data_IF_175834585775
#
_entry.id   IF_175834585775
#
_cell.length_a   1.000
_cell.length_b   1.000
_cell.length_c   1.000
_cell.angle_alpha   90.00
_cell.angle_beta   90.00
_cell.angle_gamma   90.00
#
_symmetry.space_group_name_H-M   'P 1'
#
loop_
_entity.id
_entity.type
_entity.pdbx_description
1 polymer ?
#
# COMPACT_ATOMS: atom_id res chain seq x y z
N UNK A 1 2.06 6.31 17.44
CA UNK A 1 1.80 7.81 17.75
C UNK A 1 0.97 8.83 17.57
N UNK A 2 0.94 9.14 18.64
CA UNK A 2 -0.57 9.86 18.94
C UNK A 2 -0.58 11.25 18.42
N UNK A 3 -1.69 11.51 17.86
CA UNK A 3 -1.76 12.98 17.10
C UNK A 3 -3.04 13.48 18.17
N UNK A 4 -3.19 14.77 17.79
CA UNK A 4 -3.76 15.44 18.38
C UNK A 4 -3.92 16.66 17.55
N UNK A 5 -5.22 17.02 16.48
CA UNK A 5 -5.28 17.95 15.95
C UNK A 5 -6.40 18.68 16.03
N UNK A 6 -5.85 20.14 16.84
CA UNK A 6 -6.60 21.33 16.81
C UNK A 6 -7.06 21.89 15.33
N UNK A 7 -7.99 22.19 14.68
CA UNK A 7 -7.86 22.77 13.50
C UNK A 7 -8.62 24.09 14.22
N UNK A 8 -7.96 25.36 13.57
CA UNK A 8 -8.07 27.16 14.04
C UNK A 8 -8.93 26.99 12.41
N UNK A 9 -10.16 27.64 12.15
CA UNK A 9 -10.71 28.02 11.63
C UNK A 9 -10.15 29.01 10.45
N UNK A 10 -9.61 28.53 9.06
CA UNK A 10 -9.36 28.87 8.12
C UNK A 10 -10.01 27.92 7.25
N UNK A 11 -11.11 29.31 6.08
CA UNK A 11 -11.96 29.29 5.23
C UNK A 11 -11.24 28.01 4.32
N UNK A 12 -12.15 26.79 3.78
CA UNK A 12 -11.80 25.65 2.34
C UNK A 12 -11.01 26.85 1.37
N UNK A 13 -9.55 26.44 1.45
CA UNK A 13 -8.82 27.00 0.64
C UNK A 13 -9.33 26.27 -0.89
N UNK A 14 -9.77 25.42 -0.74
CA UNK A 14 -10.31 24.67 -2.35
C UNK A 14 -11.94 25.21 -2.72
N UNK A 15 -11.43 26.35 -3.31
CA UNK A 15 -12.87 26.80 -4.28
C UNK A 15 -12.93 25.82 -5.33
N UNK A 16 -13.91 25.42 -5.52
CA UNK A 16 -14.66 24.41 -6.85
C UNK A 16 -14.63 24.69 -8.06
N UNK A 17 -13.63 26.36 -8.41
CA UNK A 17 -13.52 27.30 -9.34
C UNK A 17 -12.28 26.97 -9.62
N UNK A 18 -11.45 26.77 -9.63
CA UNK A 18 -9.75 27.43 -9.98
C UNK A 18 -9.24 25.24 -10.52
N UNK A 19 -9.70 24.50 -11.16
CA UNK A 19 -9.18 23.34 -11.84
C UNK A 19 -10.04 24.53 -13.27
N UNK A 20 -9.09 25.47 -13.74
CA UNK A 20 -8.99 26.18 -15.04
C UNK A 20 -8.63 24.58 -15.95
N UNK A 21 -9.21 24.57 -17.36
CA UNK A 21 -8.94 23.78 -18.21
C UNK A 21 -7.06 23.47 -18.61
N UNK A 22 -6.40 23.95 -18.04
CA UNK A 22 -4.91 24.03 -18.49
C UNK A 22 -4.33 22.85 -17.75
N UNK A 23 -4.83 21.83 -17.03
CA UNK A 23 -4.01 21.05 -16.27
C UNK A 23 -3.77 19.61 -17.04
N UNK A 24 -4.10 19.50 -18.44
CA UNK A 24 -4.51 18.12 -18.86
C UNK A 24 -3.18 18.14 -19.66
N UNK A 25 -2.17 17.23 -18.95
CA UNK A 25 -0.94 16.76 -20.24
C UNK A 25 -1.75 15.56 -20.86
N UNK A 26 -1.39 15.56 -22.28
CA UNK A 26 -2.18 14.65 -22.78
C UNK A 26 -0.84 13.85 -23.63
N UNK A 27 -0.33 12.61 -23.78
CA UNK A 27 0.43 12.35 -24.24
C UNK A 27 0.09 11.72 -25.24
N UNK A 28 0.57 12.25 -26.64
CA UNK A 28 -0.05 11.07 -27.93
C UNK A 28 0.16 9.66 -28.33
N UNK A 29 -1.14 9.62 -28.61
CA UNK A 29 -1.72 8.56 -28.74
C UNK A 29 -1.89 6.88 -27.82
N UNK A 30 -2.12 7.97 -26.47
CA UNK A 30 -2.53 6.91 -25.45
C UNK A 30 -3.37 7.94 -24.52
N UNK A 31 -4.67 7.32 -23.87
CA UNK A 31 -5.40 7.63 -22.86
C UNK A 31 -5.12 8.61 -21.64
N UNK A 32 -4.18 8.91 -21.87
CA UNK A 32 -3.12 9.57 -20.20
C UNK A 32 -3.81 11.30 -19.90
N UNK A 33 -3.92 10.97 -18.53
CA UNK A 33 -4.48 12.62 -17.56
C UNK A 33 -3.26 12.67 -16.72
N UNK A 34 -2.24 13.65 -16.62
CA UNK A 34 -1.77 13.73 -15.41
C UNK A 34 -2.45 14.83 -14.83
N UNK A 35 -3.07 15.01 -13.38
CA UNK A 35 -3.66 15.98 -12.82
C UNK A 35 -2.62 16.99 -11.66
N UNK A 36 -1.59 17.41 -12.39
CA UNK A 36 -0.88 18.29 -11.76
C UNK A 36 0.46 18.90 -13.03
N UNK A 37 0.59 20.19 -12.84
CA UNK A 37 1.67 20.54 -13.53
C UNK A 37 3.16 20.47 -12.99
N UNK A 38 2.99 20.18 -11.36
CA UNK A 38 4.49 20.05 -11.09
C UNK A 38 4.43 18.73 -10.30
N UNK A 39 5.34 18.29 -11.66
CA UNK A 39 6.30 16.54 -12.24
C UNK A 39 7.48 16.97 -12.02
N UNK A 40 8.15 15.72 -11.29
CA UNK A 40 9.34 15.60 -11.06
C UNK A 40 9.96 15.26 -12.42
N UNK A 41 10.91 15.57 -13.44
CA UNK A 41 11.43 14.78 -14.30
C UNK A 41 11.58 13.49 -14.28
N UNK A 42 12.08 12.89 -13.20
CA UNK A 42 12.19 11.37 -13.27
C UNK A 42 10.92 10.86 -12.98
N UNK A 43 9.47 11.35 -11.94
CA UNK A 43 8.51 10.74 -12.99
C UNK A 43 8.42 10.29 -13.83
N UNK A 44 8.46 11.41 -14.58
CA UNK A 44 7.90 12.30 -16.39
C UNK A 44 8.79 11.20 -17.05
N UNK A 45 9.84 10.51 -16.99
CA UNK A 45 10.94 9.62 -17.72
C UNK A 45 9.70 8.16 -17.59
N UNK A 46 9.94 8.34 -16.05
CA UNK A 46 8.68 6.75 -15.68
C UNK A 46 7.42 6.40 -16.25
N UNK A 47 6.73 7.46 -16.39
CA UNK A 47 5.31 7.24 -17.36
C UNK A 47 5.98 7.54 -18.66
N UNK A 48 6.50 8.01 -19.65
CA UNK A 48 7.09 7.64 -20.63
C UNK A 48 7.37 6.78 -20.77
N UNK A 49 8.32 5.61 -20.39
CA UNK A 49 8.58 4.33 -20.18
C UNK A 49 7.72 3.48 -20.22
N UNK A 50 6.87 3.93 -19.26
CA UNK A 50 5.60 2.80 -18.83
C UNK A 50 4.55 2.88 -20.40
N UNK A 51 4.71 3.91 -21.08
CA UNK A 51 3.73 4.16 -22.19
C UNK A 51 4.56 3.69 -23.78
N UNK A 52 5.72 3.43 -23.45
CA UNK A 52 6.80 2.52 -24.08
C UNK A 52 6.44 1.40 -24.89
N UNK A 53 5.83 0.93 -23.94
CA UNK A 53 5.62 -1.24 -23.97
C UNK A 53 3.79 -0.94 -24.02
N UNK A 54 3.33 -1.60 -25.39
CA UNK A 54 2.08 -2.08 -25.21
C UNK A 54 1.20 -2.07 -24.33
N UNK A 55 1.63 -2.80 -23.38
CA UNK A 55 0.78 -3.24 -22.07
C UNK A 55 -0.71 -2.85 -21.47
N UNK A 56 -0.19 -0.92 -21.72
CA UNK A 56 -1.22 -0.22 -21.28
C UNK A 56 -2.24 0.79 -22.83
N UNK A 57 -1.52 -0.11 -24.07
CA UNK A 57 -2.23 0.95 -25.35
C UNK A 57 -3.69 1.33 -25.27
N UNK A 58 -4.73 0.17 -24.77
CA UNK A 58 -6.16 0.55 -24.76
C UNK A 58 -6.62 0.69 -23.34
N UNK A 59 -5.63 1.36 -22.76
CA UNK A 59 -5.64 1.40 -20.91
C UNK A 59 -5.96 3.04 -21.29
N UNK A 60 -7.36 3.25 -20.25
CA UNK A 60 -7.28 4.49 -19.52
C UNK A 60 -6.59 4.73 -18.68
N UNK A 61 -5.81 5.61 -18.36
CA UNK A 61 -4.32 5.80 -17.59
C UNK A 61 -4.90 7.77 -16.53
N UNK A 62 -4.60 7.49 -15.39
CA UNK A 62 -4.93 8.84 -14.42
C UNK A 62 -3.77 8.70 -13.66
N UNK A 63 -3.09 10.06 -13.44
CA UNK A 63 -2.07 10.01 -12.69
C UNK A 63 -2.52 11.19 -11.45
N UNK A 64 -2.51 10.76 -10.26
CA UNK A 64 -2.62 11.54 -9.61
C UNK A 64 -1.89 13.00 -9.38
N UNK A 65 -2.34 13.95 -8.53
CA UNK A 65 -1.84 15.09 -8.29
C UNK A 65 -0.57 15.05 -7.51
N UNK A 66 -0.21 14.09 -6.30
CA UNK A 66 0.51 14.00 -5.74
C UNK A 66 1.46 12.55 -6.12
N UNK A 67 1.80 12.61 -7.05
CA UNK A 67 2.71 11.91 -8.61
C UNK A 67 4.08 12.16 -8.28
N UNK A 68 4.71 11.44 -7.56
CA UNK A 68 6.28 11.13 -7.85
C UNK A 68 6.48 9.65 -8.40
N UNK A 69 8.23 9.82 -8.62
CA UNK A 69 8.97 8.41 -8.68
C UNK A 69 9.05 7.62 -7.68
N UNK A 70 8.11 6.20 -8.11
CA UNK A 70 8.40 5.01 -7.34
C UNK A 70 9.06 3.84 -8.07
N UNK A 71 9.19 2.67 -7.36
CA UNK A 71 9.76 1.62 -7.80
C UNK A 71 9.27 1.18 -9.24
N UNK A 72 9.58 0.78 -10.60
CA UNK A 72 9.05 0.72 -11.72
C UNK A 72 7.80 1.33 -11.99
N UNK A 73 7.25 2.01 -11.65
CA UNK A 73 6.73 2.75 -11.90
C UNK A 73 5.85 3.92 -10.81
N UNK A 74 5.29 5.19 -11.25
CA UNK A 74 4.97 6.22 -10.32
C UNK A 74 3.97 5.61 -9.67
N UNK A 75 4.49 6.43 -8.00
CA UNK A 75 3.31 6.79 -7.25
C UNK A 75 2.18 7.58 -7.48
N UNK A 76 0.60 7.26 -7.43
CA UNK A 76 -0.24 8.02 -7.87
C UNK A 76 -0.99 7.52 -9.28
N UNK A 77 -0.22 6.14 -9.60
CA UNK A 77 -0.66 5.76 -10.85
C UNK A 77 -2.30 5.14 -10.97
N UNK A 78 -3.19 5.32 -11.69
CA UNK A 78 -4.27 4.34 -11.82
C UNK A 78 -4.33 4.11 -13.38
N UNK A 79 -4.56 2.83 -13.77
CA UNK A 79 -5.29 2.59 -15.03
C UNK A 79 -6.11 1.19 -15.12
N UNK A 80 -6.95 0.97 -15.79
CA UNK A 80 -7.38 -0.53 -15.90
C UNK A 80 -6.99 -1.55 -16.43
N UNK A 81 -7.25 -2.62 -15.69
CA UNK A 81 -6.12 -3.46 -15.87
C UNK A 81 -6.65 -4.39 -17.05
N UNK A 82 -5.98 -4.78 -17.96
CA UNK A 82 -5.84 -5.73 -19.47
C UNK A 82 -6.12 -7.45 -19.13
N UNK A 83 -5.69 -7.52 -20.20
CA UNK A 83 -4.80 -9.32 -20.15
C UNK A 83 -3.59 -9.72 -19.55
N UNK A 84 -2.55 -8.21 -19.40
CA UNK A 84 -1.59 -8.52 -18.62
C UNK A 84 -1.66 -7.73 -17.37
N UNK A 85 -0.59 -8.23 -16.14
CA UNK A 85 -0.41 -7.38 -15.03
C UNK A 85 1.01 -7.82 -15.13
N UNK A 86 1.53 -5.76 -14.91
CA UNK A 86 2.90 -6.34 -13.82
C UNK A 86 2.79 -5.89 -12.57
N UNK A 87 3.73 -6.66 -11.58
CA UNK A 87 3.59 -7.03 -10.59
C UNK A 87 4.17 -5.34 -9.96
N UNK A 88 4.93 -4.81 -10.12
CA UNK A 88 5.68 -3.74 -9.37
C UNK A 88 4.82 -2.54 -9.83
N UNK A 89 3.66 -2.47 -10.51
CA UNK A 89 2.55 -1.27 -10.60
C UNK A 89 1.95 -1.67 -9.43
N UNK A 90 1.41 -2.63 -9.11
CA UNK A 90 0.47 -2.72 -7.75
C UNK A 90 1.05 -2.07 -6.97
N UNK A 91 2.80 -2.39 -6.38
CA UNK A 91 3.92 -1.91 -5.41
C UNK A 91 4.41 -3.06 -4.80
N UNK A 92 5.33 -2.99 -4.17
CA UNK A 92 6.38 -3.97 -3.00
C UNK A 92 5.40 -4.06 -2.10
N UNK A 93 4.35 -2.92 -1.51
CA UNK A 93 3.60 -3.13 -0.43
C UNK A 93 1.88 -2.76 -0.56
N UNK A 94 1.74 -4.42 -0.99
CA UNK A 94 0.44 -4.52 -1.97
C UNK A 94 -0.81 -5.00 -0.19
N UNK A 95 -1.76 -4.24 -0.72
CA UNK A 95 -3.06 -3.78 0.21
C UNK A 95 -2.65 -3.11 1.67
N UNK A 96 -1.48 -2.18 1.41
CA UNK A 96 -1.16 -0.61 2.06
C UNK A 96 -2.25 0.43 2.09
N UNK A 97 -1.88 0.74 3.06
CA UNK A 97 -3.74 1.72 3.32
C UNK A 97 -3.94 1.45 5.07
N UNK A 98 -5.41 2.56 5.06
CA UNK A 98 -5.42 2.87 6.79
C UNK A 98 -7.30 2.50 6.57
N UNK A 99 -6.80 2.30 8.00
CA UNK A 99 -8.08 1.77 8.77
C UNK A 99 -8.42 2.79 9.76
N UNK A 100 -9.25 3.59 9.83
CA UNK A 100 -9.91 4.34 10.83
C UNK A 100 -11.04 3.98 11.61
N UNK A 101 -10.91 4.73 12.96
CA UNK A 101 -12.10 4.24 13.84
C UNK A 101 -12.03 5.29 14.33
N UNK A 102 -13.49 5.72 14.37
CA UNK A 102 -14.22 6.96 14.65
C UNK A 102 -14.52 6.53 16.28
N UNK A 103 -14.30 7.61 17.16
CA UNK A 103 -15.08 7.62 18.36
C UNK A 103 -15.23 8.67 19.36
N UNK A 104 -15.76 8.51 20.24
CA UNK A 104 -16.21 9.70 21.28
C UNK A 104 -15.14 9.03 22.91
N UNK A 105 -14.95 10.23 23.33
CA UNK A 105 -14.05 10.07 24.78
C UNK A 105 -15.28 10.38 25.60
N UNK A 106 -14.73 9.55 27.01
CA UNK A 106 -15.90 9.24 28.35
C UNK A 106 -14.64 10.69 29.05
N UNK A 107 -13.93 10.37 29.14
CA UNK A 107 -12.44 11.69 29.96
C UNK A 107 -11.34 11.59 29.02
N UNK A 108 -10.29 12.83 29.72
CA UNK A 108 -9.31 13.03 28.41
C UNK A 108 -8.47 11.92 28.43
N UNK A 109 -7.64 12.29 27.24
CA UNK A 109 -7.13 10.92 27.10
C UNK A 109 -5.25 11.20 27.18
N UNK A 110 -4.82 10.04 28.22
CA UNK A 110 -3.40 10.64 28.10
C UNK A 110 -2.25 9.91 27.39
N UNK A 111 -2.14 10.78 26.66
CA UNK A 111 -1.10 10.61 25.54
C UNK A 111 0.01 10.05 25.61
N UNK A 112 0.93 10.16 26.85
CA UNK A 112 2.02 9.66 27.28
C UNK A 112 1.93 7.81 27.76
N UNK A 113 0.50 7.68 28.39
CA UNK A 113 0.38 6.36 29.09
C UNK A 113 -0.10 5.91 27.62
N UNK A 114 -0.65 6.10 26.46
CA UNK A 114 -1.22 5.89 25.52
C UNK A 114 0.01 5.97 24.23
N UNK A 115 0.70 6.81 24.32
CA UNK A 115 1.91 6.03 23.51
C UNK A 115 3.21 5.21 24.12
N UNK A 116 2.65 4.80 25.43
CA UNK A 116 4.10 3.82 25.85
C UNK A 116 3.09 2.73 25.96
N UNK A 117 1.87 2.44 26.22
CA UNK A 117 1.32 1.09 25.57
C UNK A 117 1.05 0.94 24.08
N UNK A 118 0.91 1.93 23.11
CA UNK A 118 1.56 1.59 21.79
C UNK A 118 2.86 0.91 21.40
N UNK A 119 3.52 1.27 22.07
CA UNK A 119 5.78 0.87 21.93
C UNK A 119 5.79 -0.75 22.26
N UNK A 120 4.98 -0.75 23.63
CA UNK A 120 4.94 -2.23 24.12
C UNK A 120 3.92 -3.11 23.46
N UNK A 121 2.62 -2.77 22.71
CA UNK A 121 1.93 -3.50 22.73
C UNK A 121 2.20 -4.12 20.71
N UNK A 122 2.55 -2.65 20.15
CA UNK A 122 2.69 -3.13 18.74
C UNK A 122 4.02 -2.97 18.08
N UNK A 123 4.47 -4.15 17.67
CA UNK A 123 5.85 -4.36 17.06
C UNK A 123 6.04 -3.09 15.98
N UNK A 124 7.17 -2.42 15.20
CA UNK A 124 7.69 -1.80 14.60
C UNK A 124 8.21 -1.87 13.39
N UNK A 125 8.53 -1.19 12.73
CA UNK A 125 9.88 -0.93 12.17
C UNK A 125 10.45 -2.60 11.30
N UNK A 126 11.24 -2.88 11.22
CA UNK A 126 11.54 -4.68 11.69
C UNK A 126 10.82 -5.75 12.36
N UNK A 127 10.27 -5.18 13.75
CA UNK A 127 10.32 -5.81 14.59
C UNK A 127 8.71 -7.17 13.64
N UNK A 128 8.75 -7.98 14.83
CA UNK A 128 7.76 -8.89 14.76
C UNK A 128 7.68 -9.03 15.94
N UNK A 129 6.31 -9.69 16.73
CA UNK A 129 5.61 -10.45 17.61
C UNK A 129 6.48 -11.20 18.60
N UNK A 130 7.10 -11.05 19.21
CA UNK A 130 8.26 -11.65 20.18
C UNK A 130 7.99 -11.81 21.58
N UNK A 131 8.94 -12.31 22.63
CA UNK A 131 8.95 -11.91 24.11
C UNK A 131 8.98 -10.59 24.04
N UNK A 132 9.64 -9.59 23.56
CA UNK A 132 9.60 -8.18 23.88
C UNK A 132 8.42 -7.42 23.90
N UNK A 133 7.44 -7.88 23.12
CA UNK A 133 6.19 -7.04 23.33
C UNK A 133 5.19 -7.89 24.16
N UNK A 134 4.02 -7.23 24.19
CA UNK A 134 2.80 -7.76 24.69
C UNK A 134 1.98 -8.62 24.52
N UNK A 135 2.01 -9.81 25.09
CA UNK A 135 1.14 -11.28 24.46
C UNK A 135 -0.33 -10.42 23.81
N UNK A 136 -0.70 -11.19 22.86
CA UNK A 136 -2.44 -11.04 22.17
C UNK A 136 -2.58 -11.42 23.18
N UNK A 137 -3.53 -10.99 23.18
CA UNK A 137 -5.21 -11.59 24.05
C UNK A 137 -5.50 -12.72 23.32
N UNK A 138 -6.30 -13.34 24.58
CA UNK A 138 -6.67 -14.76 24.07
C UNK A 138 -7.74 -14.77 22.86
N UNK A 139 -8.99 -13.08 23.22
CA UNK A 139 -9.92 -13.29 21.89
C UNK A 139 -9.60 -12.56 20.83
N UNK A 140 -8.19 -12.65 20.22
CA UNK A 140 -7.59 -12.16 19.10
C UNK A 140 -7.05 -13.71 18.52
N UNK A 141 -7.12 -14.64 19.39
CA UNK A 141 -6.61 -15.99 18.63
C UNK A 141 -7.18 -16.23 17.15
N UNK A 142 -8.27 -16.52 17.05
CA UNK A 142 -9.27 -16.28 15.90
C UNK A 142 -8.57 -15.67 14.80
N UNK A 143 -8.76 -14.84 14.96
CA UNK A 143 -8.07 -13.38 13.72
C UNK A 143 -6.70 -13.67 13.35
N UNK A 144 -5.77 -14.01 14.33
CA UNK A 144 -4.36 -14.34 14.19
C UNK A 144 -4.59 -15.92 13.48
N UNK A 145 -5.32 -17.18 13.50
CA UNK A 145 -5.19 -18.10 13.21
C UNK A 145 -5.48 -17.84 11.56
N UNK A 146 -6.70 -17.21 11.02
CA UNK A 146 -7.34 -16.82 9.69
C UNK A 146 -6.34 -16.24 9.15
N UNK A 147 -5.07 -14.95 9.82
CA UNK A 147 -3.99 -14.68 9.28
C UNK A 147 -2.85 -15.74 8.47
N UNK A 148 -3.08 -16.55 9.49
CA UNK A 148 -1.79 -17.91 9.09
C UNK A 148 -2.60 -18.27 8.00
N UNK A 149 -3.89 -18.93 7.99
CA UNK A 149 -4.55 -19.70 7.29
C UNK A 149 -4.37 -19.28 5.89
N UNK A 150 -4.72 -17.73 5.45
CA UNK A 150 -4.33 -17.00 4.08
C UNK A 150 -3.12 -16.96 3.81
N UNK A 151 -1.86 -17.34 4.33
CA UNK A 151 -0.46 -17.66 3.55
C UNK A 151 -0.54 -18.96 3.14
N UNK A 152 -1.02 -19.89 3.61
CA UNK A 152 -1.32 -21.69 3.20
C UNK A 152 -1.45 -21.19 1.97
N UNK A 153 -2.65 -20.17 1.94
CA UNK A 153 -3.63 -20.28 0.40
C UNK A 153 -2.57 -20.01 -0.51
N UNK A 154 -1.58 -19.31 -0.67
CA UNK A 154 -0.86 -18.91 -1.31
C UNK A 154 -0.61 -19.60 -2.54
N UNK A 155 -0.52 -19.12 -4.17
CA UNK A 155 0.24 -20.18 -4.79
C UNK A 155 1.85 -20.29 -5.10
N UNK A 156 2.09 -18.95 -4.37
CA UNK A 156 3.87 -19.00 -4.50
C UNK A 156 4.10 -19.35 -2.70
N UNK A 157 3.25 -19.74 -2.05
CA UNK A 157 3.41 -20.32 -1.04
C UNK A 157 4.85 -21.35 -0.66
N UNK A 158 5.62 -21.77 -1.83
CA UNK A 158 6.73 -22.54 -1.41
C UNK A 158 7.91 -21.90 -2.09
N UNK A 159 8.23 -20.51 -2.27
CA UNK A 159 8.67 -19.92 -2.52
C UNK A 159 8.84 -18.62 -1.52
N UNK A 160 8.02 -18.65 -0.36
CA UNK A 160 7.90 -18.03 0.62
C UNK A 160 9.20 -18.10 1.81
N UNK A 161 10.01 -17.12 2.34
CA UNK A 161 11.30 -17.35 2.86
C UNK A 161 10.46 -17.17 4.33
N UNK A 162 11.01 -17.19 5.43
CA UNK A 162 11.16 -17.01 6.43
C UNK A 162 9.64 -16.92 7.59
N UNK A 163 8.97 -18.23 6.60
CA UNK A 163 7.32 -18.31 6.97
C UNK A 163 7.08 -17.69 8.59
N UNK A 164 8.11 -18.66 9.05
CA UNK A 164 7.66 -18.14 10.75
C UNK A 164 7.80 -16.86 10.99
N UNK A 165 8.93 -15.79 10.85
CA UNK A 165 8.45 -14.15 10.98
C UNK A 165 7.16 -13.82 9.95
N UNK A 166 6.90 -14.16 9.25
CA UNK A 166 5.75 -13.74 8.15
C UNK A 166 4.58 -13.77 9.41
N UNK A 167 4.12 -15.38 9.81
CA UNK A 167 3.27 -15.33 10.90
C UNK A 167 3.19 -14.49 12.01
N UNK A 168 4.72 -14.33 12.42
CA UNK A 168 4.38 -13.18 14.11
C UNK A 168 4.63 -11.75 13.48
N UNK A 169 4.54 -11.43 11.90
CA UNK A 169 4.95 -9.77 11.85
C UNK A 169 3.01 -9.52 11.81
N UNK A 170 1.89 -10.40 11.82
CA UNK A 170 0.77 -9.93 12.26
C UNK A 170 0.20 -8.85 13.27
N UNK A 171 -0.54 -7.67 13.29
CA UNK A 171 -0.14 -6.95 14.22
C UNK A 171 0.93 -6.33 14.45
N UNK A 172 1.55 -6.14 13.97
CA UNK A 172 2.81 -4.90 13.60
C UNK A 172 2.41 -4.37 12.56
N UNK A 173 2.95 -2.83 12.88
CA UNK A 173 2.83 -1.77 12.30
C UNK A 173 4.23 -1.70 10.60
N UNK A 174 5.31 -1.78 11.25
CA UNK A 174 6.12 -1.64 10.52
C UNK A 174 7.02 -0.75 10.41
N UNK A 175 7.44 -0.07 9.12
CA UNK A 175 8.37 0.98 9.07
C UNK A 175 8.10 2.00 7.78
N UNK A 176 8.55 2.59 7.20
CA UNK A 176 8.47 3.64 6.48
C UNK A 176 7.51 4.99 6.59
N UNK A 177 6.69 4.87 5.64
CA UNK A 177 5.35 6.06 6.45
C UNK A 177 4.29 5.27 6.86
N UNK A 178 4.51 4.16 7.43
CA UNK A 178 3.50 3.66 8.32
C UNK A 178 3.20 4.22 9.45
N UNK A 179 2.11 4.23 10.00
CA UNK A 179 1.99 5.57 11.59
C UNK A 179 0.61 4.82 11.82
N UNK A 180 0.99 5.29 13.24
CA UNK A 180 -0.50 5.06 14.27
C UNK A 180 -0.73 6.80 14.49
N UNK A 181 -1.92 7.82 14.34
CA UNK A 181 -2.35 8.83 14.55
C UNK A 181 -3.84 9.04 15.05
N UNK A 182 -3.82 9.76 15.98
CA UNK A 182 -5.19 10.25 16.76
C UNK A 182 -5.32 11.13 16.32
N UNK A 183 -6.32 11.22 15.67
CA UNK A 183 -7.05 12.85 15.19
C UNK A 183 -8.36 13.26 15.94
N UNK A 184 -8.46 14.72 15.68
CA UNK A 184 -9.23 15.14 16.62
C UNK A 184 -10.37 16.24 15.47
N UNK A 185 -11.59 16.14 15.19
CA UNK A 185 -12.51 17.00 14.47
C UNK A 185 -12.57 18.39 15.78
N UNK A 186 -13.74 19.36 15.00
CA UNK A 186 -14.07 20.38 15.70
C UNK A 186 -14.74 19.84 16.51
N UNK A 187 -16.31 19.34 16.52
CA UNK A 187 -17.19 18.52 17.06
C UNK A 187 -16.41 17.81 18.56
N UNK A 188 -15.32 17.31 18.65
CA UNK A 188 -14.38 16.66 19.78
C UNK A 188 -14.73 15.57 19.31
N UNK A 189 -15.32 14.81 18.26
CA UNK A 189 -15.07 13.19 17.52
C UNK A 189 -13.18 12.95 17.63
N UNK A 190 -12.70 11.68 17.70
CA UNK A 190 -11.54 11.44 17.76
C UNK A 190 -11.67 9.89 16.29
N UNK A 191 -10.57 10.39 16.10
CA UNK A 191 -10.55 9.59 14.71
C UNK A 191 -9.03 9.02 15.11
N UNK A 192 -8.79 6.84 15.83
CA UNK A 192 -7.93 6.65 15.43
C UNK A 192 -7.79 5.97 14.05
N UNK A 193 -6.41 6.42 13.00
CA UNK A 193 -5.66 6.35 12.16
C UNK A 193 -4.56 5.19 12.12
N UNK A 194 -4.69 3.87 11.81
CA UNK A 194 -3.54 2.94 12.00
C UNK A 194 -3.13 2.85 10.12
N UNK A 195 -2.42 3.21 9.77
CA UNK A 195 -1.72 3.01 8.10
C UNK A 195 -0.99 2.20 8.27
N UNK A 196 -0.57 0.52 7.36
CA UNK A 196 -0.53 -0.29 7.36
C UNK A 196 -0.16 -1.29 6.56
N UNK A 197 0.23 -2.18 5.93
CA UNK A 197 0.37 -3.34 4.42
C UNK A 197 0.23 -4.53 4.68
N UNK A 198 0.45 -5.21 4.03
CA UNK A 198 0.62 -6.57 4.10
C UNK A 198 2.60 -7.06 4.50
N UNK A 199 2.88 -6.08 5.17
CA UNK A 199 4.46 -6.14 5.59
C UNK A 199 5.40 -6.91 4.53
N UNK A 200 6.15 -7.82 5.13
CA UNK A 200 7.32 -8.45 4.30
C UNK A 200 6.17 -9.65 3.14
N UNK A 201 5.14 -10.23 3.62
CA UNK A 201 4.23 -11.13 2.73
C UNK A 201 4.02 -10.20 1.69
N UNK A 202 3.54 -9.44 1.63
CA UNK A 202 3.45 -8.41 0.27
C UNK A 202 4.43 -8.20 -0.76
N UNK A 203 5.70 -7.95 0.25
CA UNK A 203 6.77 -7.58 -1.05
C UNK A 203 7.36 -9.20 -1.09
N UNK A 204 7.25 -9.96 -0.58
CA UNK A 204 7.64 -11.03 -1.25
C UNK A 204 7.22 -11.45 -2.41
N UNK A 205 5.75 -11.52 -2.28
CA UNK A 205 5.15 -12.40 -3.37
C UNK A 205 5.03 -11.25 -4.49
N UNK A 206 5.62 -9.85 -4.22
CA UNK A 206 5.54 -8.94 -5.37
C UNK A 206 6.52 -9.15 -6.17
N UNK A 207 8.11 -9.69 -5.41
CA UNK A 207 9.20 -9.93 -5.65
C UNK A 207 9.15 -10.93 -6.47
N UNK A 208 8.26 -12.24 -5.62
CA UNK A 208 8.35 -13.43 -6.56
C UNK A 208 7.70 -13.25 -8.16
N UNK A 209 6.31 -12.76 -8.11
CA UNK A 209 5.75 -12.72 -9.37
C UNK A 209 6.14 -11.78 -10.38
N UNK A 210 6.98 -10.70 -9.64
CA UNK A 210 8.24 -9.70 -10.86
C UNK A 210 9.18 -11.06 -11.53
N UNK A 211 9.91 -11.20 -10.84
CA UNK A 211 10.48 -12.39 -10.87
C UNK A 211 10.68 -13.14 -12.07
N UNK A 212 8.55 -13.78 -11.76
CA UNK A 212 8.65 -14.71 -12.57
C UNK A 212 7.92 -13.72 -14.04
N UNK A 213 7.38 -12.51 -14.13
CA UNK A 213 7.17 -11.68 -14.77
C UNK A 213 8.60 -11.72 -16.14
N UNK A 214 10.03 -11.77 -15.43
CA UNK A 214 11.19 -11.24 -16.03
C UNK A 214 11.36 -12.71 -16.42
N UNK A 215 10.75 -13.84 -15.67
CA UNK A 215 11.62 -15.03 -16.49
C UNK A 215 10.69 -15.63 -17.98
N UNK A 216 9.53 -14.88 -17.76
CA UNK A 216 8.21 -15.08 -19.03
C UNK A 216 8.26 -14.16 -20.07
N UNK A 217 9.17 -13.17 -20.14
CA UNK A 217 9.22 -12.20 -20.81
C UNK A 217 10.66 -12.65 -21.64
N UNK A 218 11.81 -13.58 -21.00
CA UNK A 218 13.21 -13.97 -21.54
C UNK A 218 12.45 -15.74 -22.01
N UNK A 219 11.30 -15.74 -22.22
CA UNK A 219 10.85 -17.26 -23.11
C UNK A 219 10.11 -18.49 -22.42
N UNK A 220 10.42 -18.13 -20.88
CA UNK A 220 10.04 -19.16 -19.96
C UNK A 220 8.06 -19.20 -20.12
N UNK A 221 7.72 -18.62 -20.49
CA UNK A 221 6.03 -19.02 -20.79
C UNK A 221 6.45 -19.73 -21.94
N UNK A 222 6.56 -19.36 -22.78
CA UNK A 222 6.77 -20.44 -24.38
C UNK A 222 7.08 -22.13 -23.90
N UNK A 223 8.08 -22.27 -23.03
CA UNK A 223 8.65 -23.20 -22.22
C UNK A 223 7.50 -23.91 -21.96
N UNK A 224 7.14 -23.22 -20.97
CA UNK A 224 5.65 -23.71 -20.37
C UNK A 224 4.42 -24.17 -20.84
N UNK A 225 3.85 -23.57 -21.91
CA UNK A 225 3.29 -23.80 -23.22
C UNK A 225 3.73 -25.54 -23.96
N UNK A 226 5.24 -25.10 -24.35
CA UNK A 226 5.17 -26.63 -24.97
C UNK A 226 5.66 -27.91 -23.48
N UNK A 227 6.05 -27.68 -22.64
CA UNK A 227 6.16 -28.50 -22.05
C UNK A 227 4.56 -28.93 -21.44
N UNK A 228 3.40 -28.43 -21.14
CA UNK A 228 1.98 -28.75 -21.11
C UNK A 228 1.25 -29.31 -22.37
N UNK A 229 1.82 -29.21 -23.68
CA UNK A 229 1.14 -29.71 -24.71
C UNK A 229 1.93 -30.99 -24.85
N UNK A 230 3.49 -31.07 -24.45
CA UNK A 230 3.93 -33.04 -24.17
C UNK A 230 3.50 -33.39 -23.70
N UNK A 231 3.29 -32.88 -22.36
CA UNK A 231 2.43 -33.55 -21.52
C UNK A 231 1.12 -33.97 -21.64
N UNK A 232 -0.07 -33.17 -22.53
CA UNK A 232 -0.82 -33.71 -22.92
C UNK A 232 -0.90 -34.73 -23.84
N UNK A 233 -0.22 -34.65 -24.70
CA UNK A 233 0.51 -35.68 -25.84
C UNK A 233 0.57 -36.69 -25.62
N UNK A 234 1.89 -37.12 -24.53
CA UNK A 234 2.15 -38.18 -24.23
C UNK A 234 1.25 -39.19 -23.27
N UNK A 235 0.12 -38.07 -22.61
CA UNK A 235 -0.51 -38.71 -21.97
C UNK A 235 -2.11 -39.59 -22.52
N UNK A 236 -1.88 -39.07 -23.70
CA UNK A 236 -3.01 -39.69 -24.83
C UNK A 236 -2.66 -40.42 -25.54
N UNK A 237 -1.65 -40.75 -25.77
CA UNK A 237 -0.61 -41.96 -26.06
C UNK A 237 0.12 -42.77 -25.71
N UNK A 238 -0.24 -43.00 -23.99
CA UNK A 238 0.01 -43.71 -23.42
C UNK A 238 1.49 -44.19 -23.15
N UNK A 239 2.24 -42.91 -23.31
CA UNK A 239 3.87 -43.13 -23.42
C UNK A 239 4.25 -42.27 -21.84
N UNK A 240 3.52 -42.44 -20.79
CA UNK A 240 4.13 -42.17 -19.31
C UNK A 240 5.37 -41.74 -19.15
N UNK A 241 5.98 -43.13 -18.98
CA UNK A 241 7.62 -43.61 -19.12
C UNK A 241 8.71 -42.61 -19.98
N UNK A 242 7.96 -42.21 -20.87
CA UNK A 242 9.25 -41.35 -21.53
C UNK A 242 9.32 -39.82 -21.05
N UNK A 243 8.06 -39.31 -20.78
CA UNK A 243 7.71 -38.06 -20.29
C UNK A 243 8.81 -37.37 -19.25
N UNK A 244 9.30 -37.96 -18.50
CA UNK A 244 10.43 -37.42 -17.81
C UNK A 244 11.93 -37.43 -18.96
N UNK A 245 11.68 -37.91 -19.26
CA UNK A 245 12.92 -37.69 -20.27
C UNK A 245 12.85 -36.36 -21.04
N UNK A 246 11.88 -36.50 -21.94
CA UNK A 246 11.27 -35.79 -23.01
C UNK A 246 11.25 -34.18 -22.24
N UNK A 247 10.64 -34.10 -20.83
CA UNK A 247 10.45 -32.50 -20.37
C UNK A 247 12.02 -32.31 -20.19
N UNK A 248 12.53 -32.93 -19.48
CA UNK A 248 14.31 -33.13 -18.88
C UNK A 248 15.16 -32.24 -19.98
N UNK A 249 14.99 -33.08 -21.27
CA UNK A 249 15.28 -32.71 -22.35
C UNK A 249 14.87 -31.15 -22.75
N UNK A 250 13.84 -30.92 -22.39
CA UNK A 250 13.09 -30.01 -23.08
C UNK A 250 13.74 -28.14 -22.24
N UNK A 251 13.80 -28.81 -20.99
CA UNK A 251 14.19 -27.64 -20.10
C UNK A 251 16.06 -27.68 -20.40
N UNK A 252 16.87 -28.65 -20.73
CA UNK A 252 18.19 -28.52 -20.77
C UNK A 252 18.51 -27.75 -22.25
N UNK A 253 17.15 -27.81 -23.37
CA UNK A 253 17.46 -26.94 -24.91
C UNK A 253 16.84 -25.59 -24.33
N UNK A 254 16.24 -25.77 -23.44
CA UNK A 254 16.30 -23.96 -23.27
C UNK A 254 16.85 -22.98 -23.08
N UNK A 255 16.69 -21.86 -24.46
CA UNK A 255 17.79 -20.68 -23.94
C UNK A 255 16.85 -19.68 -23.23
N UNK A 256 17.56 -18.56 -22.65
CA UNK A 256 16.71 -17.50 -22.42
C UNK A 256 16.82 -16.65 -23.49
N UNK A 257 15.66 -15.97 -23.58
CA UNK A 257 16.02 -14.66 -24.81
C UNK A 257 15.96 -13.08 -23.80
N UNK A 258 16.90 -12.58 -24.80
CA UNK A 258 17.35 -10.69 -23.91
C UNK A 258 15.78 -10.30 -24.30
N UNK A 259 15.85 -9.18 -22.57
CA UNK A 259 14.69 -8.74 -22.30
C UNK A 259 14.46 -7.38 -23.77
N UNK A 260 13.11 -7.15 -24.40
CA UNK A 260 13.16 -6.16 -25.10
C UNK A 260 12.51 -5.02 -24.27
N UNK A 261 12.10 -5.40 -22.67
CA UNK A 261 11.40 -4.75 -22.58
C UNK A 261 12.52 -4.23 -20.70
N UNK A 262 12.14 -3.12 -20.09
CA UNK A 262 12.73 -3.03 -19.02
C UNK A 262 11.75 -4.75 -17.55
N UNK A 263 12.98 -4.96 -17.20
CA UNK A 263 12.86 -5.72 -15.84
C UNK A 263 11.82 -5.43 -14.99
N UNK A 264 11.48 -3.74 -14.90
CA UNK A 264 10.60 -3.31 -13.75
C UNK A 264 9.34 -3.50 -14.52
N UNK A 265 9.05 -3.40 -15.93
CA UNK A 265 7.88 -3.41 -16.54
C UNK A 265 7.86 -4.78 -17.50
N UNK A 266 8.39 -6.01 -16.80
CA UNK A 266 8.00 -6.98 -17.47
C UNK A 266 6.43 -7.80 -16.94
N UNK A 267 5.97 -8.22 -17.51
CA UNK A 267 3.96 -8.92 -16.99
C UNK A 267 3.75 -9.72 -17.16
N UNK A 268 2.71 -10.43 -16.45
CA UNK A 268 2.35 -11.55 -16.62
C UNK A 268 0.98 -11.98 -17.35
N UNK A 269 0.70 -12.77 -18.21
CA UNK A 269 -0.95 -13.04 -18.47
C UNK A 269 -1.43 -14.70 -18.62
N UNK A 270 -2.53 -15.12 -18.48
CA UNK A 270 -2.99 -16.22 -18.89
C UNK A 270 -2.50 -16.87 -17.20
N UNK A 271 -2.32 -18.03 -16.96
CA UNK A 271 -2.16 -18.50 -15.54
C UNK A 271 -1.77 -17.55 -14.70
N UNK A 272 -0.51 -17.02 -15.39
CA UNK A 272 0.54 -16.69 -14.22
C UNK A 272 0.16 -15.09 -13.73
N UNK A 273 -0.99 -14.96 -14.57
CA UNK A 273 -1.51 -13.34 -13.78
C UNK A 273 -2.76 -13.73 -13.14
N UNK A 274 -3.20 -14.75 -13.44
CA UNK A 274 -4.37 -15.53 -12.05
C UNK A 274 -3.96 -15.28 -11.33
N UNK A 275 -2.77 -16.70 -10.92
CA UNK A 275 -2.10 -17.20 -9.85
C UNK A 275 -1.75 -15.33 -9.19
N UNK A 276 -0.96 -14.47 -9.75
CA UNK A 276 -0.25 -12.79 -9.16
C UNK A 276 -1.74 -12.52 -8.50
N UNK A 277 -2.80 -12.25 -8.84
CA UNK A 277 -3.83 -12.03 -8.87
C UNK A 277 -4.67 -12.84 -7.67
N UNK A 278 -4.82 -13.68 -7.42
CA UNK A 278 -5.30 -14.39 -6.26
C UNK A 278 -4.34 -14.09 -4.96
N UNK A 279 -3.16 -14.01 -5.18
CA UNK A 279 -2.02 -14.61 -4.12
C UNK A 279 -2.05 -12.60 -3.82
N UNK A 280 -2.64 -11.55 -4.78
CA UNK A 280 -2.80 -9.97 -4.23
C UNK A 280 -3.89 -10.01 -3.21
N UNK A 281 -4.93 -10.73 -3.92
CA UNK A 281 -6.25 -10.25 -2.92
C UNK A 281 -5.80 -11.26 -1.74
N UNK A 282 -4.81 -12.08 -1.66
CA UNK A 282 -4.81 -13.06 -0.46
C UNK A 282 -4.04 -11.36 0.08
N UNK A 283 -3.19 -10.87 -0.19
CA UNK A 283 -1.86 -9.98 0.83
C UNK A 283 -3.21 -8.69 1.03
N UNK A 284 -3.90 -8.62 0.62
CA UNK A 284 -5.17 -7.78 0.56
C UNK A 284 -5.74 -7.83 1.95
N UNK A 285 -6.18 -9.25 2.32
CA UNK A 285 -6.97 -9.64 2.98
C UNK A 285 -6.20 -10.01 4.76
N UNK A 286 -5.08 -10.36 4.34
CA UNK A 286 -3.54 -10.21 5.61
C UNK A 286 -3.65 -8.73 5.93
N UNK A 287 -3.66 -8.26 4.98
CA UNK A 287 -3.22 -6.55 5.68
C UNK A 287 -4.22 -6.15 6.55
N UNK A 288 -5.35 -6.24 5.70
CA UNK A 288 -6.63 -5.71 6.28
C UNK A 288 -6.83 -6.49 7.86
N UNK A 289 -6.58 -7.54 8.44
CA UNK A 289 -6.56 -8.54 9.46
C UNK A 289 -5.18 -7.74 10.56
N UNK A 290 -4.29 -7.24 9.70
CA UNK A 290 -3.22 -6.90 10.76
C UNK A 290 -3.60 -5.13 11.10
N UNK A 291 -4.01 -4.61 9.86
CA UNK A 291 -4.88 -2.63 10.33
C UNK A 291 -5.69 -3.49 11.44
N UNK A 292 -7.03 -4.00 11.24
CA UNK A 292 -8.18 -4.59 12.26
C UNK A 292 -7.53 -4.80 13.94
N UNK A 293 -6.03 -5.71 13.80
CA UNK A 293 -5.79 -6.00 14.80
C UNK A 293 -5.18 -4.88 16.18
N UNK A 294 -4.41 -4.08 15.20
CA UNK A 294 -3.90 -3.12 15.88
C UNK A 294 -4.32 -1.97 16.36
N UNK A 295 -5.78 -1.77 15.35
CA UNK A 295 -6.60 -0.83 16.09
C UNK A 295 -7.59 -1.74 17.30
N UNK A 296 -7.74 -2.83 17.04
CA UNK A 296 -8.38 -3.33 18.34
C UNK A 296 -7.65 -3.27 19.92
N UNK A 297 -6.36 -3.54 19.33
CA UNK A 297 -5.46 -3.85 20.82
C UNK A 297 -5.38 -1.94 21.56
N UNK A 298 -5.68 -1.34 20.39
CA UNK A 298 -5.47 -0.06 20.96
C UNK A 298 -6.90 0.63 21.56
N UNK A 299 -8.23 0.35 20.90
CA UNK A 299 -9.46 0.43 21.36
C UNK A 299 -9.88 -0.09 22.74
N UNK A 300 -9.58 -1.74 22.88
CA UNK A 300 -8.86 -2.16 24.10
C UNK A 300 -8.78 -2.29 25.23
N UNK A 301 -7.12 -1.17 24.90
CA UNK A 301 -6.50 -0.69 25.86
C UNK A 301 -7.12 0.89 26.40
N UNK A 302 -7.60 1.50 25.38
CA UNK A 302 -8.21 3.03 25.81
C UNK A 302 -9.81 2.25 26.29
N UNK A 303 -10.25 0.85 26.38
CA UNK A 303 -11.91 1.01 27.17
C UNK A 303 -11.40 0.07 28.46
N UNK A 304 -10.41 -0.45 28.47
CA UNK A 304 -10.07 -1.11 30.10
C UNK A 304 -9.64 0.33 30.96
N UNK A 305 -8.84 1.40 30.21
CA UNK A 305 -8.84 2.57 31.06
C UNK A 305 -10.06 3.54 31.28
N UNK A 306 -11.37 3.05 30.63
CA UNK A 306 -12.04 4.33 31.19
C UNK A 306 -12.12 5.01 30.27
N UNK A 307 -11.49 5.23 29.23
CA UNK A 307 -11.09 6.39 27.99
C UNK A 307 -12.15 6.45 27.27
N UNK A 308 -12.86 5.47 27.16
CA UNK A 308 -13.77 5.30 25.87
C UNK A 308 -14.68 3.65 26.46
N UNK A 309 -16.37 3.97 25.80
CA UNK A 309 -16.92 3.01 26.25
C UNK A 309 -17.17 2.12 24.98
N UNK A 310 -18.06 0.86 24.65
CA UNK A 310 -17.87 0.36 23.45
C UNK A 310 -19.65 1.50 22.42
N UNK A 311 -20.54 1.82 23.29
CA UNK A 311 -21.85 2.86 22.72
C UNK A 311 -20.77 3.79 22.06
N UNK A 312 -19.91 4.70 22.50
CA UNK A 312 -19.08 5.46 21.99
C UNK A 312 -18.42 5.25 20.92
N UNK A 313 -17.99 4.09 20.36
CA UNK A 313 -17.66 3.90 18.97
C UNK A 313 -18.36 3.63 17.83
N UNK A 314 -18.30 4.35 16.45
CA UNK A 314 -18.62 4.70 15.43
C UNK A 314 -18.41 3.82 14.45
N UNK A 315 -19.07 3.79 13.38
CA UNK A 315 -19.15 2.85 12.25
C UNK A 315 -17.35 2.72 11.78
N UNK A 316 -16.15 1.93 11.81
CA UNK A 316 -15.09 2.29 11.16
C UNK A 316 -14.94 2.19 9.75
N UNK A 317 -14.20 2.94 8.94
CA UNK A 317 -14.08 2.64 7.41
C UNK A 317 -12.42 2.26 7.04
N UNK A 318 -11.92 1.93 5.72
CA UNK A 318 -11.16 1.51 5.21
C UNK A 318 -10.85 2.17 4.11
N UNK A 319 -9.40 2.56 3.38
CA UNK A 319 -9.10 3.08 2.19
C UNK A 319 -7.83 2.25 2.54
N UNK A 320 -7.73 1.81 0.93
CA UNK A 320 -6.29 1.19 0.74
C UNK A 320 -5.70 1.71 -0.79
N UNK A 321 -4.77 1.88 -1.37
CA UNK A 321 -3.69 2.38 -2.03
C UNK A 321 -2.83 1.89 -3.08
N UNK A 322 -2.14 0.57 -2.77
CA UNK A 322 -1.38 0.01 -3.54
C UNK A 322 -2.21 -1.53 -3.91
N UNK A 323 -3.11 -1.47 -4.85
CA UNK A 323 -4.25 -2.85 -4.97
C UNK A 323 -4.86 -2.61 -6.50
N UNK A 324 -5.52 -3.97 -6.75
CA UNK A 324 -6.13 -4.01 -7.83
C UNK A 324 -7.95 -3.92 -7.45
N UNK A 325 -8.71 -3.36 -7.88
CA UNK A 325 -10.29 -3.04 -7.33
C UNK A 325 -10.84 -4.27 -8.15
N UNK A 326 -12.32 -4.33 -7.32
CA UNK A 326 -13.53 -5.33 -8.24
C UNK A 326 -13.99 -4.80 -9.42
N UNK A 327 -13.10 -3.52 -9.52
CA UNK A 327 -13.51 -2.26 -10.86
C UNK A 327 -12.61 -2.61 -11.61
N UNK A 328 -11.51 -3.35 -11.65
CA UNK A 328 -10.59 -3.80 -12.53
C UNK A 328 -9.62 -2.47 -12.14
N UNK A 329 -9.63 -1.61 -11.74
CA UNK A 329 -8.66 -0.79 -11.84
C UNK A 329 -7.64 -0.57 -10.61
N UNK A 330 -6.13 -0.69 -11.46
CA UNK A 330 -4.67 -0.79 -10.69
C UNK A 330 -4.77 0.77 -9.98
N UNK A 331 -4.37 0.65 -8.56
CA UNK A 331 -3.80 1.77 -8.11
C UNK A 331 -2.91 1.78 -7.18
N UNK A 332 -1.82 2.26 -7.47
CA UNK A 332 -0.50 2.55 -7.12
C UNK A 332 -0.17 4.07 -6.31
N UNK A 333 -0.29 4.05 -5.10
CA UNK A 333 -0.76 5.14 -4.46
C UNK A 333 -1.51 6.24 -4.96
N UNK A 334 -2.56 5.52 -4.96
CA UNK A 334 -4.12 6.31 -5.38
C UNK A 334 -5.10 5.38 -4.74
N UNK A 335 -5.85 5.73 -4.07
CA UNK A 335 -7.59 5.13 -3.22
C UNK A 335 -8.56 5.61 -4.48
N UNK A 336 -9.54 4.39 -4.13
CA UNK A 336 -10.87 4.60 -4.53
C UNK A 336 -11.62 5.43 -4.14
N UNK A 337 -12.10 6.50 -4.67
CA UNK A 337 -13.22 7.52 -4.37
C UNK A 337 -14.67 7.50 -5.21
N UNK A 338 -15.46 6.12 -5.12
CA UNK A 338 -16.50 5.74 -5.71
C UNK A 338 -17.65 6.76 -5.21
N UNK A 339 -18.45 6.90 -6.05
CA UNK A 339 -19.38 7.80 -5.42
C UNK A 339 -20.06 7.11 -3.91
N UNK A 340 -20.28 8.34 -3.14
CA UNK A 340 -20.55 7.80 -1.71
C UNK A 340 -19.56 7.25 -0.92
N UNK A 341 -18.18 6.93 -1.20
CA UNK A 341 -17.40 6.33 -0.92
C UNK A 341 -16.53 7.34 0.30
N UNK A 342 -16.56 6.60 1.40
CA UNK A 342 -15.98 7.63 2.73
C UNK A 342 -14.34 6.90 2.30
N UNK A 343 -13.34 7.81 2.05
CA UNK A 343 -11.75 8.07 2.05
C UNK A 343 -11.23 9.20 2.99
N UNK A 344 -10.14 8.52 3.15
CA UNK A 344 -9.32 9.91 4.11
C UNK A 344 -8.33 9.57 3.44
N UNK A 345 -7.17 10.76 3.60
CA UNK A 345 -6.33 11.77 2.70
C UNK A 345 -5.56 12.10 3.66
N UNK A 346 -4.12 11.47 3.96
CA UNK A 346 -3.45 12.34 4.97
C UNK A 346 -2.71 13.33 4.81
N UNK A 347 -2.45 14.23 5.09
CA UNK A 347 -1.75 15.41 4.65
C UNK A 347 -0.25 15.72 4.78
N UNK A 348 -0.17 14.95 6.08
CA UNK A 348 1.33 16.00 7.22
C UNK A 348 0.99 15.45 9.01
N UNK A 349 1.85 15.20 9.60
CA UNK A 349 2.00 15.22 10.54
C UNK A 349 1.39 16.67 11.58
N UNK A 350 1.58 17.65 11.39
CA UNK A 350 1.10 18.55 11.88
C UNK A 350 -0.49 19.31 11.21
N UNK A 351 -1.11 18.75 10.44
CA UNK A 351 -2.29 19.32 9.56
C UNK A 351 -3.34 17.62 9.63
N UNK A 352 -2.80 16.74 10.25
CA UNK A 352 -3.34 15.45 10.26
C UNK A 352 -4.28 15.23 8.93
N UNK A 353 -5.24 15.04 8.65
CA UNK A 353 -5.60 14.17 7.69
C UNK A 353 -6.94 14.67 7.11
N UNK A 354 -7.85 14.13 5.73
CA UNK A 354 -9.08 14.68 5.04
C UNK A 354 -9.80 13.71 5.31
N UNK A 355 -11.20 13.31 6.07
CA UNK A 355 -11.93 12.59 5.59
C UNK A 355 -12.99 13.12 4.48
N UNK A 356 -12.92 12.67 3.41
CA UNK A 356 -13.89 13.25 2.31
C UNK A 356 -14.92 11.81 1.99
N UNK A 357 -15.61 12.39 1.04
CA UNK A 357 -16.66 11.71 0.04
C UNK A 357 -16.36 11.48 -1.38
N UNK A 358 -16.32 10.25 -1.31
CA UNK A 358 -16.04 9.76 -3.13
C UNK A 358 -16.74 10.98 -4.02
N UNK A 359 -17.03 11.08 -5.48
CA UNK A 359 -17.79 11.20 -6.31
C UNK A 359 -17.92 11.04 -7.50
N UNK A 360 -17.33 9.90 -7.52
CA UNK A 360 -17.11 8.68 -8.20
C UNK A 360 -16.71 9.35 -9.94
N UNK A 361 -16.12 10.22 -9.65
CA UNK A 361 -15.43 10.91 -11.03
C UNK A 361 -14.76 10.16 -12.50
N UNK A 362 -15.26 9.64 -13.48
CA UNK A 362 -15.12 8.43 -13.90
C UNK A 362 -13.85 9.08 -15.47
N UNK A 363 -13.40 9.77 -15.30
CA UNK A 363 -12.77 11.05 -15.53
C UNK A 363 -11.05 10.69 -14.81
N UNK A 364 -11.87 10.27 -13.45
CA UNK A 364 -10.44 10.44 -12.57
C UNK A 364 -10.17 8.70 -12.13
N UNK A 365 -10.67 7.96 -13.54
CA UNK A 365 -11.20 6.16 -12.77
C UNK A 365 -11.56 5.83 -11.27
N UNK A 366 -12.23 6.79 -10.93
CA UNK A 366 -13.22 7.20 -9.75
C UNK A 366 -12.34 6.89 -8.45
N UNK A 367 -11.11 7.60 -8.54
CA UNK A 367 -10.06 7.25 -7.78
C UNK A 367 -9.69 9.26 -6.83
N UNK A 368 -8.65 9.20 -6.09
CA UNK A 368 -8.44 10.37 -6.03
C UNK A 368 -6.88 9.92 -4.98
N UNK A 369 -6.01 10.82 -5.09
CA UNK A 369 -4.80 10.93 -4.44
C UNK A 369 -4.67 10.33 -3.08
N UNK A 370 -3.78 9.40 -2.83
CA UNK A 370 -3.44 8.84 -1.22
C UNK A 370 -2.87 9.56 -0.06
N UNK A 371 -2.55 10.60 -0.86
CA UNK A 371 -1.90 12.15 0.53
C UNK A 371 -1.53 13.17 -0.44
N UNK A 372 -0.86 14.02 0.23
CA UNK A 372 -0.76 15.58 -0.22
C UNK A 372 0.81 15.89 -1.07
N UNK A 373 1.03 14.62 -1.29
CA UNK A 373 2.22 14.55 -2.00
C UNK A 373 3.53 15.27 -1.56
N UNK A 374 4.53 15.11 -2.05
CA UNK A 374 5.84 15.87 -1.28
C UNK A 374 6.79 16.87 -2.39
N UNK A 375 6.86 18.16 -1.68
CA UNK A 375 7.90 19.04 -2.04
C UNK A 375 9.21 18.33 -2.62
N UNK A 376 9.63 17.79 -1.67
CA UNK A 376 10.85 17.28 -1.52
C UNK A 376 11.12 15.53 -1.36
N UNK A 377 12.18 15.17 -1.45
CA UNK A 377 12.61 13.44 -1.04
C UNK A 377 12.99 13.42 0.72
N UNK A 378 12.84 12.34 0.92
CA UNK A 378 12.87 12.26 2.37
C UNK A 378 14.15 13.10 3.20
N UNK A 379 15.25 12.26 2.14
CA UNK A 379 16.41 12.42 2.39
C UNK A 379 16.94 14.26 2.35
N UNK A 380 16.32 14.97 1.20
CA UNK A 380 16.69 16.25 1.38
C UNK A 380 16.06 16.72 2.27
N UNK A 381 14.33 16.70 2.63
CA UNK A 381 13.86 17.17 3.87
C UNK A 381 14.87 17.12 4.83
N UNK A 382 15.51 15.96 5.27
CA UNK A 382 16.08 15.76 6.15
C UNK A 382 17.28 16.93 6.52
N UNK A 383 18.40 17.29 5.20
CA UNK A 383 18.75 17.88 5.08
C UNK A 383 18.97 19.34 5.20
N UNK A 384 17.77 19.64 5.04
CA UNK A 384 17.08 21.23 4.70
C UNK A 384 16.35 21.93 5.54
N UNK A 385 15.69 20.93 6.60
CA UNK A 385 15.02 21.27 7.50
C UNK A 385 15.69 20.77 8.86
N UNK A 386 15.86 22.00 9.78
CA UNK A 386 16.38 22.06 11.00
C UNK A 386 15.19 21.39 12.13
N UNK A 387 15.79 20.63 12.89
CA UNK A 387 14.84 20.12 14.37
C UNK A 387 14.53 21.33 14.36
N UNK A 388 14.84 22.18 14.65
CA UNK A 388 13.85 23.39 15.58
C UNK A 388 13.07 23.96 15.07
N UNK A 389 12.90 23.80 13.44
CA UNK A 389 11.88 24.57 12.96
C UNK A 389 11.28 23.51 12.71
N UNK A 390 11.27 22.07 12.76
CA UNK A 390 10.66 21.13 12.83
C UNK A 390 10.10 20.98 14.13
N UNK A 391 10.26 21.11 15.45
CA UNK A 391 9.90 21.17 16.32
C UNK A 391 8.89 22.58 16.44
N UNK A 392 9.14 23.52 16.18
CA UNK A 392 8.40 24.67 16.24
C UNK A 392 6.91 24.67 15.12
N UNK A 393 7.15 24.00 14.10
CA UNK A 393 5.90 23.25 13.17
C UNK A 393 4.70 22.18 13.79
N UNK A 394 5.82 21.22 14.83
CA UNK A 394 4.66 20.40 15.64
C UNK A 394 4.49 20.98 17.32
N UNK A 395 4.93 22.06 17.55
CA UNK A 395 4.22 22.65 19.13
C UNK A 395 2.64 22.30 19.38
N UNK A 396 1.67 22.55 17.88
CA UNK A 396 0.47 21.72 18.88
C UNK A 396 0.20 20.17 18.71
N UNK A 397 0.77 19.70 18.21
CA UNK A 397 0.78 17.86 18.29
C UNK A 397 1.67 17.07 18.95
N UNK A 398 1.39 16.48 20.31
CA UNK A 398 1.55 15.34 20.83
C UNK A 398 2.86 14.51 19.85
N UNK A 399 3.92 14.25 20.25
CA UNK A 399 4.31 13.46 19.49
C UNK A 399 6.37 13.34 20.26
N UNK A 400 6.50 11.92 20.53
CA UNK A 400 7.87 12.02 21.41
C UNK A 400 8.86 11.30 20.10
N UNK A 401 8.42 11.26 18.88
CA UNK A 401 9.53 11.00 17.44
C UNK A 401 9.80 11.94 17.28
N UNK A 402 9.85 13.26 17.50
CA UNK A 402 10.46 14.62 16.86
C UNK A 402 11.80 14.82 17.59
N UNK A 403 12.72 13.96 17.09
CA UNK A 403 13.76 13.82 17.68
C UNK A 403 14.81 14.27 16.52
N UNK A 404 16.08 14.20 16.46
CA UNK A 404 17.04 14.16 15.88
C UNK A 404 17.58 13.13 15.26
N UNK A 405 17.40 12.18 15.55
CA UNK A 405 17.41 10.84 15.34
C UNK A 405 16.37 10.07 14.54
N UNK A 406 14.81 11.08 14.26
CA UNK A 406 13.76 10.52 13.87
C UNK A 406 13.32 9.94 12.33
N UNK A 407 14.54 9.58 11.68
CA UNK A 407 14.95 9.85 10.50
C UNK A 407 15.23 8.28 10.14
N UNK A 408 15.65 6.84 10.58
CA UNK A 408 15.82 5.98 9.94
C UNK A 408 15.42 4.36 10.78
N UNK A 409 14.63 4.77 11.90
CA UNK A 409 14.93 3.81 12.82
C UNK A 409 13.35 3.92 13.90
N UNK A 410 12.88 5.14 13.62
CA UNK A 410 11.00 5.35 14.13
C UNK A 410 10.25 4.57 13.01
N UNK A 411 9.50 3.90 13.49
CA UNK A 411 8.57 3.70 12.44
C UNK A 411 7.17 4.65 11.73
N UNK A 412 7.08 5.96 12.61
CA UNK A 412 7.07 7.21 11.95
C UNK A 412 8.19 7.99 11.30
N UNK A 413 8.45 7.51 10.69
CA UNK A 413 8.93 8.53 9.40
C UNK A 413 8.15 9.99 8.64
N UNK A 414 8.89 11.12 10.00
CA UNK A 414 7.72 12.15 9.95
C UNK A 414 7.75 12.41 8.46
N UNK A 415 7.05 12.88 7.56
CA UNK A 415 6.88 13.15 6.62
C UNK A 415 7.23 15.12 6.83
N UNK A 416 8.30 15.35 7.03
CA UNK A 416 9.31 16.48 6.83
C UNK A 416 9.00 17.34 6.25
N UNK A 417 8.06 17.08 4.91
CA UNK A 417 7.06 17.55 3.91
C UNK A 417 5.54 18.45 4.21
N UNK A 418 5.45 18.66 4.91
CA UNK A 418 5.04 20.03 5.45
C UNK A 418 5.63 21.05 4.88
N UNK A 419 4.60 21.70 3.67
CA UNK A 419 4.84 23.00 3.76
C UNK A 419 5.16 23.93 4.63
N UNK A 420 6.28 24.49 4.66
CA UNK A 420 6.76 25.61 4.87
C UNK A 420 6.18 26.62 4.48
#
# INVERSE_FOLDING_TARGET
MTRIWRKTSSESIYSPNVIKDNLMKTINGYDVKIFTDNIEDTALQQIRQLLSIDVFSDCKIRIMPDVHAGAGCVIGFTGNLGDKVIPNIVGVDIGCGMLVQPFSCNTSIDFHALNEYILRAIPSGRDFRDENYLPLPQKYSVLYQNAKQLILQLHCYRELKEVRRLYKSIGSLGGGNHFIELDRNESGLYYLVVHTGSRNLGKQVADIYQKLAIKCQSGWDKLMEEKNRIIAEYKQDGRKNELQDVIRNLHNSFKTCKLNIPQDLCYLKGQFREDYLHDMLICQSWAQINRKLIVNLIMDYMMKQGIIIAEKLHESFETVHNYIGSDNIIRKGAISARSGEKCIIPLNMRDGSLICIGKGNEDWNCSAPHGAGRIMGRSQAFKKISLEDFKKSMKDVYSETVTEYTNDKSPMVINRNTKL
#
